data_IF_026301895700
#
_entry.id   IF_026301895700
#
_cell.length_a   1.000
_cell.length_b   1.000
_cell.length_c   1.000
_cell.angle_alpha   90.00
_cell.angle_beta   90.00
_cell.angle_gamma   90.00
#
_symmetry.space_group_name_H-M   'P 1'
#
loop_
_entity.id
_entity.type
_entity.pdbx_description
1 polymer ?
#
# COMPACT_ATOMS: atom_id res chain seq x y z
N UNK A 1 19.41 -53.23 -17.54
CA UNK A 1 17.86 -52.72 -17.57
C UNK A 1 17.98 -51.88 -16.20
N UNK A 2 18.70 -52.22 -14.55
CA UNK A 2 18.54 -51.72 -13.63
C UNK A 2 19.28 -49.98 -13.68
N UNK A 3 20.68 -49.83 -15.02
CA UNK A 3 21.23 -48.82 -14.65
C UNK A 3 20.50 -47.77 -15.63
N UNK A 4 19.52 -48.27 -16.36
CA UNK A 4 18.31 -47.07 -16.98
C UNK A 4 17.30 -46.34 -16.23
N UNK A 5 16.58 -47.01 -15.30
CA UNK A 5 16.08 -46.45 -14.72
C UNK A 5 16.36 -45.20 -13.55
N UNK A 6 18.19 -45.49 -13.00
CA UNK A 6 18.83 -44.87 -12.09
C UNK A 6 18.86 -43.11 -13.55
N UNK A 7 18.82 -43.24 -14.31
CA UNK A 7 19.60 -42.51 -14.92
C UNK A 7 18.28 -41.42 -15.48
N UNK A 8 17.04 -42.46 -15.76
CA UNK A 8 15.79 -41.06 -16.02
C UNK A 8 15.35 -40.37 -14.41
N UNK A 9 15.36 -41.39 -13.31
CA UNK A 9 15.21 -40.53 -12.48
C UNK A 9 16.31 -39.63 -11.85
N UNK A 10 17.43 -39.66 -12.32
CA UNK A 10 18.83 -38.12 -12.00
C UNK A 10 18.58 -37.18 -12.89
N UNK A 11 18.08 -37.85 -14.06
CA UNK A 11 17.54 -36.32 -15.24
C UNK A 11 16.23 -35.73 -14.47
N UNK A 12 15.18 -36.46 -14.73
CA UNK A 12 14.03 -35.76 -14.13
C UNK A 12 14.19 -34.54 -12.99
N UNK A 13 15.04 -34.87 -12.08
CA UNK A 13 15.10 -34.16 -10.67
C UNK A 13 15.97 -33.47 -10.47
N UNK A 14 16.89 -33.10 -11.84
CA UNK A 14 17.65 -32.07 -12.23
C UNK A 14 16.43 -31.16 -13.36
N UNK A 15 15.41 -31.23 -13.78
CA UNK A 15 14.65 -31.00 -14.74
C UNK A 15 13.96 -30.25 -13.52
N UNK A 16 12.98 -30.60 -13.03
CA UNK A 16 12.53 -30.64 -11.77
C UNK A 16 13.20 -29.91 -10.82
N UNK A 17 14.02 -29.62 -10.82
CA UNK A 17 14.82 -28.86 -9.41
C UNK A 17 15.27 -27.79 -10.22
N UNK A 18 15.91 -27.49 -11.73
CA UNK A 18 15.96 -26.15 -12.22
C UNK A 18 14.50 -25.34 -12.45
N UNK A 19 13.22 -26.47 -12.91
CA UNK A 19 12.12 -25.57 -12.75
C UNK A 19 11.31 -25.06 -11.58
N UNK A 20 11.82 -25.32 -10.08
CA UNK A 20 11.21 -25.28 -9.11
C UNK A 20 12.21 -23.72 -9.07
N UNK A 21 13.76 -23.79 -9.12
CA UNK A 21 14.31 -22.48 -9.31
C UNK A 21 13.89 -21.45 -9.90
N UNK A 22 13.97 -21.61 -11.26
CA UNK A 22 12.98 -20.70 -11.96
C UNK A 22 11.79 -19.92 -11.65
N UNK A 23 10.60 -20.67 -11.09
CA UNK A 23 9.66 -19.89 -10.79
C UNK A 23 9.59 -19.37 -9.44
N UNK A 24 10.36 -19.35 -8.40
CA UNK A 24 10.35 -18.91 -7.15
C UNK A 24 11.38 -17.82 -6.85
N UNK A 25 11.88 -17.42 -8.11
CA UNK A 25 13.13 -16.37 -7.92
C UNK A 25 13.55 -15.79 -9.34
N UNK A 26 11.76 -15.32 -10.03
CA UNK A 26 12.42 -13.77 -11.01
C UNK A 26 11.51 -12.81 -10.61
N UNK A 27 10.50 -12.49 -9.50
CA UNK A 27 10.05 -11.26 -9.54
C UNK A 27 10.00 -10.50 -8.22
N UNK A 28 10.62 -11.07 -7.03
CA UNK A 28 10.91 -10.64 -5.72
C UNK A 28 11.88 -9.83 -5.55
N UNK A 29 13.54 -9.56 -6.33
CA UNK A 29 14.44 -8.80 -5.91
C UNK A 29 15.10 -8.79 -6.99
N UNK A 30 14.86 -7.19 -7.24
CA UNK A 30 15.41 -6.66 -8.52
C UNK A 30 15.24 -5.12 -8.51
N UNK A 31 14.78 -4.57 -7.68
CA UNK A 31 15.34 -2.67 -7.05
C UNK A 31 15.78 -2.54 -5.57
N UNK A 32 16.79 -3.05 -5.08
CA UNK A 32 17.08 -2.42 -3.59
C UNK A 32 18.65 -2.17 -3.67
N UNK A 33 18.74 -0.83 -4.75
CA UNK A 33 20.59 -0.31 -3.98
C UNK A 33 20.02 1.43 -5.56
N UNK A 34 18.95 1.92 -4.95
CA UNK A 34 19.29 2.99 -5.19
C UNK A 34 18.85 4.09 -3.93
N UNK A 35 19.65 4.68 -3.34
CA UNK A 35 19.19 6.16 -2.11
C UNK A 35 18.90 6.85 -3.07
N UNK A 36 17.31 6.81 -3.36
CA UNK A 36 16.39 7.75 -4.32
C UNK A 36 16.22 8.83 -2.91
N UNK A 37 17.30 9.55 -3.01
CA UNK A 37 16.62 10.75 -2.18
C UNK A 37 15.17 11.20 -2.45
N UNK A 38 14.50 11.23 -1.48
CA UNK A 38 13.14 11.39 -1.70
C UNK A 38 13.35 13.54 -0.99
N UNK A 39 13.52 13.94 -2.26
CA UNK A 39 13.62 15.46 -2.19
C UNK A 39 12.28 15.96 -2.00
N UNK A 40 11.29 15.65 -0.87
CA UNK A 40 10.63 16.28 0.12
C UNK A 40 11.52 17.26 0.95
N UNK A 41 12.17 18.91 -0.32
CA UNK A 41 12.20 19.90 0.45
C UNK A 41 10.69 20.95 0.95
N UNK A 42 10.08 20.47 1.80
CA UNK A 42 9.78 21.79 2.80
C UNK A 42 10.13 21.62 4.04
N UNK A 43 10.83 22.23 5.10
CA UNK A 43 11.00 22.03 6.39
C UNK A 43 9.60 22.91 7.10
N UNK A 44 8.94 21.92 7.27
CA UNK A 44 7.16 22.76 7.86
C UNK A 44 6.25 22.55 6.89
N UNK A 45 6.13 22.07 5.97
CA UNK A 45 4.15 21.66 5.26
C UNK A 45 4.13 20.19 5.69
N UNK A 46 2.97 20.31 6.25
CA UNK A 46 2.30 18.68 6.02
C UNK A 46 2.01 18.16 5.09
N UNK A 47 2.71 18.61 3.44
CA UNK A 47 2.44 18.65 2.22
C UNK A 47 3.79 18.09 1.57
N UNK A 48 3.84 17.03 0.94
CA UNK A 48 4.65 16.64 -0.13
C UNK A 48 4.50 17.18 -1.47
N UNK A 49 5.37 18.05 -2.39
CA UNK A 49 4.80 18.30 -3.46
C UNK A 49 5.62 17.47 -4.60
N UNK A 50 5.11 17.13 -5.58
CA UNK A 50 5.84 16.79 -7.05
C UNK A 50 5.18 16.87 -8.45
N UNK A 51 5.99 18.33 -9.17
CA UNK A 51 5.62 18.44 -10.59
C UNK A 51 3.80 19.25 -10.30
N UNK A 52 3.82 20.06 -9.25
CA UNK A 52 2.93 20.62 -9.14
C UNK A 52 1.56 20.00 -8.52
N UNK A 53 2.11 18.52 -8.08
CA UNK A 53 0.64 17.91 -7.38
C UNK A 53 1.71 17.49 -6.22
N UNK A 54 0.11 18.20 -5.29
CA UNK A 54 0.64 17.81 -3.82
C UNK A 54 -0.47 16.96 -3.07
N UNK A 55 0.82 16.29 -2.42
CA UNK A 55 0.04 15.32 -1.28
C UNK A 55 0.32 15.61 0.13
N UNK A 56 -0.80 14.71 0.67
CA UNK A 56 -0.75 15.10 2.05
C UNK A 56 -1.35 14.19 2.97
N UNK A 57 -1.10 13.91 4.35
CA UNK A 57 -1.52 12.57 4.91
C UNK A 57 -2.65 12.76 6.17
N UNK A 58 -3.71 12.28 5.76
CA UNK A 58 -5.23 12.21 6.31
C UNK A 58 -4.90 11.81 7.21
N UNK A 59 -5.16 11.56 8.83
CA UNK A 59 -5.58 10.35 9.84
C UNK A 59 -6.81 11.17 10.29
N UNK A 60 -8.28 10.20 10.41
CA UNK A 60 -9.52 11.44 10.49
C UNK A 60 -9.26 11.20 12.28
N UNK A 61 -8.92 10.69 13.09
CA UNK A 61 -9.07 10.25 14.73
C UNK A 61 -7.50 10.06 14.81
N UNK A 62 -6.64 11.17 15.44
CA UNK A 62 -5.38 10.74 16.07
C UNK A 62 -5.30 10.33 17.33
N UNK A 63 -6.22 9.88 18.13
CA UNK A 63 -6.35 9.25 19.31
C UNK A 63 -7.23 8.21 18.73
N UNK A 64 -6.75 6.85 19.13
CA UNK A 64 -7.37 5.30 18.99
C UNK A 64 -7.26 4.80 20.03
N UNK A 65 -8.90 4.86 20.57
CA UNK A 65 -8.99 3.95 21.49
C UNK A 65 -8.53 2.23 21.17
N UNK A 66 -8.09 2.01 22.22
CA UNK A 66 -7.21 0.66 22.53
C UNK A 66 -8.57 -0.35 22.75
N UNK A 67 -9.83 -1.34 21.88
CA UNK A 67 -10.60 -1.94 21.89
C UNK A 67 -10.27 -2.86 23.40
N UNK A 68 -11.74 -3.13 24.06
CA UNK A 68 -11.14 -4.35 24.92
C UNK A 68 -11.03 -6.25 23.88
N UNK A 69 -9.80 -6.60 25.00
CA UNK A 69 -9.72 -7.87 24.03
C UNK A 69 -10.82 -9.24 24.15
N UNK A 70 -11.81 -8.84 23.17
CA UNK A 70 -13.50 -9.91 22.94
C UNK A 70 -13.02 -9.72 22.02
N UNK A 71 -13.91 -10.74 20.93
CA UNK A 71 -14.23 -10.81 19.67
C UNK A 71 -15.28 -9.76 19.08
N UNK A 72 -15.28 -9.15 18.03
CA UNK A 72 -16.11 -8.26 17.13
C UNK A 72 -16.48 -7.07 18.27
N UNK A 73 -15.34 -6.76 19.04
CA UNK A 73 -14.96 -4.91 19.34
C UNK A 73 -13.86 -4.67 18.79
N UNK A 74 -14.20 -3.38 18.57
CA UNK A 74 -12.94 -2.94 17.47
C UNK A 74 -13.01 -1.28 17.51
N UNK A 75 -12.15 -0.55 17.18
CA UNK A 75 -12.11 0.74 17.03
C UNK A 75 -12.07 0.99 15.36
N UNK A 76 -13.15 1.99 14.78
CA UNK A 76 -12.80 2.02 13.13
C UNK A 76 -11.86 2.97 13.09
N UNK A 77 -11.13 3.10 12.07
CA UNK A 77 -9.74 3.91 11.95
C UNK A 77 -9.85 4.24 10.25
N UNK A 78 -9.50 5.26 9.66
CA UNK A 78 -9.54 5.61 8.22
C UNK A 78 -8.59 6.64 8.13
N UNK A 79 -7.34 6.59 7.47
CA UNK A 79 -6.07 7.13 7.02
C UNK A 79 -6.74 7.27 5.68
N UNK A 80 -5.99 8.49 4.88
CA UNK A 80 -6.06 9.11 3.43
C UNK A 80 -4.97 9.55 2.88
N UNK A 81 -4.53 9.66 1.97
CA UNK A 81 -4.36 10.72 1.21
C UNK A 81 -4.91 11.62 0.53
N UNK A 82 -5.25 13.46 0.75
CA UNK A 82 -5.52 14.09 -0.12
C UNK A 82 -3.85 14.52 -1.13
N UNK A 83 -4.93 14.62 -2.10
CA UNK A 83 -4.11 15.11 -3.63
C UNK A 83 -4.75 16.41 -4.15
N UNK A 84 -4.15 17.64 -4.18
CA UNK A 84 -4.12 18.47 -5.29
C UNK A 84 -3.57 18.47 -6.45
N UNK A 85 -4.17 18.93 -7.38
CA UNK A 85 -3.53 19.14 -8.98
C UNK A 85 -3.59 20.71 -9.17
N UNK A 86 -1.88 21.06 -8.74
CA UNK A 86 -2.05 22.21 -8.81
C UNK A 86 -1.53 22.80 -10.73
N UNK A 87 -1.90 21.56 -11.60
CA UNK A 87 -0.97 21.76 -12.76
C UNK A 87 -1.96 22.09 -13.30
N UNK A 88 -1.78 22.73 -14.83
CA UNK A 88 -2.87 22.85 -15.82
C UNK A 88 -3.49 22.20 -16.81
N UNK A 89 -3.32 20.75 -16.17
CA UNK A 89 -4.16 19.75 -17.05
C UNK A 89 -4.70 19.18 -15.87
N UNK A 90 -5.71 18.59 -16.63
CA UNK A 90 -6.40 17.14 -15.34
C UNK A 90 -5.73 15.84 -15.57
N UNK A 91 -5.49 15.44 -14.55
CA UNK A 91 -5.02 14.58 -14.29
C UNK A 91 -5.21 13.37 -13.37
N UNK A 92 -5.28 12.05 -13.95
CA UNK A 92 -6.05 10.94 -13.07
C UNK A 92 -5.10 10.37 -11.87
N UNK A 93 -6.15 10.02 -10.78
CA UNK A 93 -5.30 9.19 -10.01
C UNK A 93 -5.25 8.11 -9.26
N UNK A 94 -4.78 6.51 -9.48
CA UNK A 94 -5.31 5.51 -9.16
C UNK A 94 -5.45 5.15 -7.77
N UNK A 95 -6.68 4.28 -7.36
CA UNK A 95 -6.63 4.09 -5.74
C UNK A 95 -6.03 2.30 -5.63
N UNK A 96 -6.25 1.97 -7.34
CA UNK A 96 -5.40 0.81 -7.29
C UNK A 96 -3.80 0.17 -7.27
N UNK A 97 -3.67 -0.27 -6.52
CA UNK A 97 -2.32 -1.16 -6.13
C UNK A 97 -1.30 0.38 -5.96
N UNK A 98 -1.61 1.34 -5.19
CA UNK A 98 -0.99 2.85 -4.90
C UNK A 98 -0.62 2.89 -3.83
N UNK A 99 -1.86 2.74 -3.06
CA UNK A 99 -1.98 3.24 -1.48
C UNK A 99 -0.96 2.36 -0.43
N UNK A 100 0.35 2.57 -0.02
CA UNK A 100 0.86 1.74 0.80
C UNK A 100 1.34 2.60 2.13
N UNK A 101 0.33 1.92 3.19
CA UNK A 101 0.30 2.90 4.57
C UNK A 101 1.68 2.53 4.93
N UNK A 102 2.75 3.18 5.89
CA UNK A 102 3.57 3.08 6.69
C UNK A 102 3.46 3.61 8.05
N UNK A 103 3.74 2.84 9.06
CA UNK A 103 3.51 2.64 10.23
C UNK A 103 4.69 2.72 10.99
N UNK A 104 5.43 3.93 11.99
CA UNK A 104 6.90 3.86 12.76
C UNK A 104 6.36 3.90 14.26
N UNK A 105 6.67 3.54 15.18
CA UNK A 105 7.28 3.51 16.59
C UNK A 105 7.51 5.37 16.45
N UNK A 106 7.54 5.87 17.40
CA UNK A 106 7.96 7.06 18.08
C UNK A 106 9.84 7.30 17.90
N UNK A 107 10.71 6.24 18.46
CA UNK A 107 11.49 6.25 18.07
C UNK A 107 12.51 6.39 16.65
N UNK A 108 11.04 5.80 15.54
CA UNK A 108 11.89 6.13 13.92
C UNK A 108 11.55 4.22 14.08
N UNK A 109 11.62 3.15 14.63
CA UNK A 109 11.61 1.69 14.59
C UNK A 109 10.19 1.92 13.02
N UNK A 110 10.61 1.21 11.85
CA UNK A 110 9.28 0.94 11.09
C UNK A 110 8.46 -0.20 11.74
N UNK A 111 7.27 -0.25 11.84
CA UNK A 111 6.28 -1.67 12.13
C UNK A 111 6.17 -2.19 10.37
N UNK A 112 6.53 -3.62 10.69
CA UNK A 112 6.27 -4.16 9.37
C UNK A 112 5.26 -4.33 8.74
N UNK A 113 4.62 -3.66 7.64
CA UNK A 113 3.69 -4.02 6.65
C UNK A 113 3.56 -5.19 6.67
N UNK A 114 2.26 -6.31 6.85
CA UNK A 114 1.85 -7.72 6.49
C UNK A 114 0.54 -7.66 5.79
N UNK A 115 0.21 -8.57 4.73
CA UNK A 115 -0.77 -8.47 3.91
C UNK A 115 -0.97 -9.64 3.43
N UNK A 116 -1.87 -10.12 2.44
CA UNK A 116 -1.70 -10.96 1.44
C UNK A 116 -3.09 -10.81 0.52
N UNK A 117 -2.97 -11.51 -0.45
CA UNK A 117 -4.05 -11.32 -1.66
C UNK A 117 -3.88 -12.57 -2.05
N UNK A 118 -5.68 -13.04 -2.15
CA UNK A 118 -6.12 -14.24 -2.63
C UNK A 118 -6.60 -13.91 -4.22
N UNK A 119 -7.19 -13.41 -4.35
CA UNK A 119 -7.58 -12.72 -5.44
C UNK A 119 -7.57 -11.09 -6.01
N UNK A 120 -7.39 -10.64 -6.99
CA UNK A 120 -7.52 -9.59 -7.64
C UNK A 120 -8.94 -9.10 -8.42
N UNK A 121 -9.61 -8.11 -7.87
CA UNK A 121 -10.69 -7.48 -8.72
C UNK A 121 -10.05 -6.71 -10.17
N UNK A 122 -11.02 -6.59 -10.90
CA UNK A 122 -10.59 -5.71 -12.50
C UNK A 122 -10.62 -4.53 -11.72
N UNK A 123 -9.90 -3.21 -11.72
CA UNK A 123 -10.25 -2.24 -11.70
C UNK A 123 -11.55 -1.10 -12.18
N UNK A 124 -11.83 -0.60 -11.70
CA UNK A 124 -12.87 0.11 -12.55
C UNK A 124 -12.82 1.77 -12.71
N UNK A 125 -13.55 2.49 -13.67
CA UNK A 125 -12.81 3.87 -14.01
C UNK A 125 -13.54 4.46 -12.68
N UNK A 126 -13.71 4.92 -11.63
CA UNK A 126 -14.32 4.94 -10.43
C UNK A 126 -13.01 5.11 -9.36
N UNK A 127 -11.86 4.18 -9.91
CA UNK A 127 -10.89 3.94 -8.88
C UNK A 127 -9.98 4.88 -9.49
N UNK A 128 -10.08 5.71 -10.69
CA UNK A 128 -9.13 6.84 -11.42
C UNK A 128 -9.90 7.85 -11.29
N UNK A 129 -10.22 8.47 -9.86
CA UNK A 129 -10.40 9.67 -10.24
C UNK A 129 -9.49 10.84 -10.67
N UNK A 130 -10.46 11.41 -11.95
CA UNK A 130 -10.08 12.25 -12.77
C UNK A 130 -10.49 14.05 -11.51
N UNK A 131 -9.10 14.75 -11.89
CA UNK A 131 -8.97 15.59 -10.82
C UNK A 131 -8.46 17.04 -12.04
N UNK A 132 -9.45 17.76 -11.23
CA UNK A 132 -9.32 18.90 -12.26
C UNK A 132 -8.14 20.49 -11.90
N UNK A 133 -7.42 20.90 -13.57
CA UNK A 133 -6.63 21.88 -12.22
C UNK A 133 -7.49 22.73 -11.37
N UNK A 134 -6.56 22.73 -9.91
CA UNK A 134 -7.17 23.70 -8.84
C UNK A 134 -7.42 22.44 -7.88
N UNK A 135 -8.46 21.54 -8.71
CA UNK A 135 -9.14 20.66 -7.58
C UNK A 135 -7.94 19.41 -6.48
N UNK A 136 -8.86 19.02 -5.54
CA UNK A 136 -8.26 18.09 -5.21
C UNK A 136 -9.09 16.88 -4.60
N UNK A 137 -8.53 15.54 -4.49
CA UNK A 137 -9.37 14.04 -4.55
C UNK A 137 -8.50 14.22 -3.01
N UNK A 138 -9.75 12.84 -2.27
CA UNK A 138 -9.38 12.67 -1.21
C UNK A 138 -9.55 10.94 -1.25
N UNK A 139 -7.96 10.00 -0.85
CA UNK A 139 -8.26 8.69 -1.65
C UNK A 139 -8.15 7.94 -0.24
N UNK A 140 -9.59 7.65 0.50
CA UNK A 140 -9.21 6.86 1.72
C UNK A 140 -8.43 4.86 1.89
N UNK A 141 -8.46 4.84 2.78
CA UNK A 141 -8.24 3.34 3.35
C UNK A 141 -8.49 3.32 4.48
N UNK A 142 -9.63 2.51 4.86
CA UNK A 142 -10.61 2.28 6.12
C UNK A 142 -10.08 1.05 6.33
N UNK A 143 -9.88 0.59 7.60
CA UNK A 143 -9.44 -0.16 8.42
C UNK A 143 -10.27 -0.07 9.98
N UNK A 144 -9.37 -1.32 10.81
CA UNK A 144 -10.06 -1.48 12.41
C UNK A 144 -8.46 -1.97 13.21
N UNK A 145 -8.67 -1.23 14.42
CA UNK A 145 -7.96 -1.74 15.86
C UNK A 145 -8.57 -2.31 16.33
N UNK A 146 -8.21 -3.74 16.38
CA UNK A 146 -8.82 -4.87 17.17
C UNK A 146 -7.60 -6.08 17.92
N UNK A 147 -8.22 -6.66 18.50
CA UNK A 147 -6.93 -7.93 18.96
C UNK A 147 -7.29 -8.96 17.91
N UNK A 148 -6.37 -9.74 17.48
CA UNK A 148 -6.31 -11.47 16.91
C UNK A 148 -5.41 -11.91 17.67
N UNK A 149 -5.91 -13.24 18.07
CA UNK A 149 -5.04 -13.87 18.68
C UNK A 149 -3.63 -13.29 19.83
N UNK A 150 -4.30 -12.35 20.95
CA UNK A 150 -4.05 -11.60 21.70
C UNK A 150 -2.53 -10.94 21.36
N UNK A 151 -3.07 -10.51 20.05
CA UNK A 151 -2.23 -9.47 18.97
C UNK A 151 -3.36 -7.86 18.81
N UNK A 152 -2.74 -6.82 19.53
CA UNK A 152 -3.26 -6.04 19.00
C UNK A 152 -3.31 -5.29 17.33
N UNK A 153 -3.54 -5.55 16.46
CA UNK A 153 -3.59 -4.67 15.03
C UNK A 153 -4.04 -4.03 14.60
N UNK A 154 -3.51 -3.01 13.95
CA UNK A 154 -4.35 -2.51 12.82
C UNK A 154 -4.65 -3.00 11.44
N UNK A 155 -5.60 -3.06 10.85
CA UNK A 155 -5.76 -4.10 9.51
C UNK A 155 -6.94 -3.38 8.84
N UNK A 156 -6.62 -3.48 7.71
CA UNK A 156 -7.79 -3.55 6.04
C UNK A 156 -7.68 -4.06 5.06
N UNK A 157 -8.52 -3.65 4.12
CA UNK A 157 -8.55 -4.11 3.06
C UNK A 157 -8.24 -2.91 2.14
N UNK A 158 -7.71 -3.33 0.86
CA UNK A 158 -7.31 -2.26 -0.03
C UNK A 158 -8.50 -2.06 -1.14
N UNK A 159 -9.64 -3.11 -0.59
CA UNK A 159 -10.68 -2.51 -1.91
C UNK A 159 -10.93 -3.45 -3.40
N UNK A 160 -9.21 -4.33 -3.36
CA UNK A 160 -9.33 -4.80 -4.33
C UNK A 160 -9.11 -6.83 -4.36
N UNK A 161 -9.42 -6.96 -3.19
CA UNK A 161 -9.09 -8.55 -2.86
C UNK A 161 -7.71 -8.52 -2.14
N UNK A 162 -6.95 -7.62 -1.23
CA UNK A 162 -6.36 -7.31 -0.94
C UNK A 162 -6.07 -7.21 0.53
N UNK A 163 -5.88 -7.87 1.26
CA UNK A 163 -5.48 -7.06 3.10
C UNK A 163 -4.29 -6.71 3.18
N UNK A 164 -4.39 -5.61 4.38
CA UNK A 164 -2.90 -5.27 4.78
C UNK A 164 -3.27 -5.29 6.62
N UNK A 165 -2.22 -5.23 7.25
CA UNK A 165 -1.88 -5.19 8.21
C UNK A 165 -1.06 -4.58 9.49
N UNK A 166 -1.07 -4.32 10.47
CA UNK A 166 0.43 -4.10 11.27
C UNK A 166 0.09 -4.70 12.73
N UNK A 167 1.31 -5.55 13.43
CA UNK A 167 0.96 -6.76 14.35
C UNK A 167 1.44 -6.11 14.96
N UNK A 168 1.62 -6.64 16.21
CA UNK A 168 2.26 -6.34 17.91
C UNK A 168 2.34 -4.96 18.43
N UNK A 169 1.01 -4.32 17.74
CA UNK A 169 0.97 -2.56 18.73
C UNK A 169 0.48 -2.94 20.13
N UNK A 170 1.03 -1.63 20.39
CA UNK A 170 1.03 -1.05 21.91
C UNK A 170 0.27 -0.20 22.28
N UNK A 171 -0.07 0.42 23.26
CA UNK A 171 -0.29 2.02 23.78
C UNK A 171 0.83 3.01 23.28
N UNK A 172 0.66 4.03 22.90
CA UNK A 172 1.44 4.78 22.47
C UNK A 172 1.44 5.78 21.46
N UNK A 173 2.50 6.17 21.43
CA UNK A 173 2.80 6.97 19.71
C UNK A 173 3.31 7.02 18.80
N UNK A 174 2.65 6.76 17.96
CA UNK A 174 3.28 6.49 16.41
C UNK A 174 3.52 7.41 14.95
N UNK A 175 3.91 7.10 14.13
CA UNK A 175 3.91 8.05 13.20
C UNK A 175 3.87 7.19 12.00
N UNK A 176 2.56 7.66 11.61
CA UNK A 176 1.86 7.11 9.81
C UNK A 176 2.04 8.30 9.03
N UNK A 177 2.04 7.55 8.02
CA UNK A 177 2.13 8.46 6.49
C UNK A 177 1.95 7.44 5.61
N UNK A 178 1.95 7.54 3.92
CA UNK A 178 1.69 7.11 2.67
C UNK A 178 2.92 7.16 1.90
N UNK A 179 3.23 5.71 1.47
CA UNK A 179 3.22 5.89 0.27
C UNK A 179 2.55 5.67 -0.79
N UNK A 180 2.30 6.82 -1.57
CA UNK A 180 1.88 6.52 -3.00
C UNK A 180 2.34 6.59 -4.11
N UNK A 181 2.54 5.06 -5.04
CA UNK A 181 3.19 5.11 -5.94
C UNK A 181 2.46 4.53 -7.36
N UNK A 182 2.44 5.10 -8.36
CA UNK A 182 1.98 4.54 -9.61
C UNK A 182 3.06 4.22 -10.86
N UNK A 183 3.19 3.60 -11.21
CA UNK A 183 4.26 3.15 -12.81
C UNK A 183 3.65 3.28 -13.84
N UNK A 184 2.27 3.25 -13.60
CA UNK A 184 1.82 2.62 -14.90
C UNK A 184 0.81 3.90 -15.83
N UNK A 185 1.25 4.53 -17.18
CA UNK A 185 0.40 5.87 -17.38
C UNK A 185 -0.91 5.51 -17.88
N UNK A 186 -1.17 4.37 -17.96
CA UNK A 186 -2.67 3.92 -19.08
C UNK A 186 -2.80 2.75 -18.26
N UNK A 187 -4.36 1.92 -17.96
CA UNK A 187 -4.57 0.72 -17.34
C UNK A 187 -5.80 0.15 -17.88
N UNK A 188 -5.73 -1.26 -18.22
CA UNK A 188 -7.27 -2.19 -18.58
C UNK A 188 -8.28 -1.87 -17.34
N UNK A 189 -9.64 -1.63 -17.52
CA UNK A 189 -10.66 -1.38 -17.23
C UNK A 189 -11.87 -1.99 -17.51
N UNK A 190 -12.58 -2.69 -16.26
CA UNK A 190 -13.71 -3.40 -16.15
C UNK A 190 -14.96 -2.68 -16.79
N UNK A 191 -14.91 -2.85 -18.55
CA UNK A 191 -16.25 -2.64 -18.91
C UNK A 191 -16.75 -3.45 -20.03
N UNK A 192 -18.02 -3.55 -20.60
CA UNK A 192 -18.63 -4.23 -21.81
C UNK A 192 -17.23 -4.40 -22.51
N UNK A 193 -16.72 -3.61 -23.13
CA UNK A 193 -15.68 -3.80 -24.25
C UNK A 193 -14.45 -3.68 -23.10
N UNK A 194 -13.38 -4.45 -23.26
CA UNK A 194 -12.11 -3.90 -23.03
C UNK A 194 -11.26 -2.26 -23.14
N UNK A 195 -11.90 -1.56 -22.25
CA UNK A 195 -11.27 -0.21 -22.63
C UNK A 195 -10.25 0.02 -22.00
N UNK A 196 -9.23 0.68 -22.57
CA UNK A 196 -7.59 1.44 -21.54
C UNK A 196 -8.01 2.30 -20.99
N UNK A 197 -8.18 3.04 -20.05
CA UNK A 197 -7.61 4.33 -19.35
C UNK A 197 -6.67 5.00 -19.35
N UNK A 198 -6.69 5.89 -19.91
CA UNK A 198 -4.81 6.80 -20.07
C UNK A 198 -4.55 8.11 -19.14
N UNK A 199 -3.95 8.65 -19.46
CA UNK A 199 -3.36 9.93 -18.12
C UNK A 199 -3.17 10.13 -17.12
N UNK A 200 -3.45 8.35 -16.24
CA UNK A 200 -3.10 8.26 -15.08
C UNK A 200 -1.31 8.69 -14.48
N UNK A 201 -1.94 9.85 -13.62
CA UNK A 201 -0.36 10.13 -13.22
C UNK A 201 0.67 9.20 -12.55
N UNK A 202 1.94 9.28 -13.16
CA UNK A 202 2.89 8.08 -12.71
C UNK A 202 3.85 8.85 -11.38
N UNK A 203 4.44 8.30 -10.58
CA UNK A 203 5.19 8.74 -9.95
C UNK A 203 5.65 8.07 -8.32
N UNK A 204 6.10 8.63 -7.43
CA UNK A 204 6.43 7.85 -5.93
C UNK A 204 6.54 9.20 -5.33
N UNK A 205 5.68 8.73 -4.40
CA UNK A 205 5.93 10.17 -3.40
C UNK A 205 5.66 9.16 -1.72
N UNK A 206 6.72 10.00 -0.82
CA UNK A 206 6.19 9.54 0.78
C UNK A 206 5.41 10.30 0.91
N UNK A 207 4.11 10.50 1.47
CA UNK A 207 3.59 11.82 2.48
C UNK A 207 4.18 11.91 3.94
N UNK A 208 4.12 13.58 4.33
CA UNK A 208 4.23 13.92 5.67
C UNK A 208 4.15 12.86 6.12
N UNK A 209 4.79 12.67 7.91
CA UNK A 209 4.00 12.28 8.78
C UNK A 209 2.87 12.56 9.86
N UNK A 210 2.12 11.90 10.32
CA UNK A 210 1.17 12.18 11.32
C UNK A 210 1.22 11.52 12.47
N UNK A 211 1.31 12.14 13.43
CA UNK A 211 1.12 11.42 14.51
C UNK A 211 0.17 10.79 14.98
N UNK A 212 -0.16 9.42 15.18
CA UNK A 212 -1.50 9.03 15.79
C UNK A 212 -1.23 8.02 17.30
N UNK A 213 -2.33 8.04 18.15
CA UNK A 213 -1.79 7.93 19.56
C UNK A 213 -2.60 6.61 19.73
N UNK A 214 -1.95 5.60 20.39
CA UNK A 214 -3.25 4.24 20.48
C UNK A 214 -2.88 4.72 22.48
N UNK A 215 -4.43 4.94 23.00
CA UNK A 215 -4.68 4.76 24.20
C UNK A 215 -5.73 3.86 24.78
N UNK A 216 -5.31 3.51 26.06
CA UNK A 216 -6.03 2.39 26.76
C UNK A 216 -7.55 2.76 26.92
N UNK A 217 -8.54 2.29 26.53
CA UNK A 217 -9.72 2.59 27.05
C UNK A 217 -10.40 2.26 28.18
#
# INVERSE_FOLDING_TARGET
>A
MRNFWLTCLALALVFFGAMLLSYFNREFNAHRNGTVEIVAKSANSNVAEIDGVLFETLVLERTLPIPENKPDIYTPVRFGIRINNQTNNSIRFSKFDTLYPNLFRQDGEAIPLDGGRNWTSKPKESDFPLVMPGESVTLFLDGILSWQNNKLQIRGSDGFGGVWYFNNLEAGTYKFRFLYQNYQAARPISKAEEQVLEGIWIGQVATPFVEVRLVES
#
